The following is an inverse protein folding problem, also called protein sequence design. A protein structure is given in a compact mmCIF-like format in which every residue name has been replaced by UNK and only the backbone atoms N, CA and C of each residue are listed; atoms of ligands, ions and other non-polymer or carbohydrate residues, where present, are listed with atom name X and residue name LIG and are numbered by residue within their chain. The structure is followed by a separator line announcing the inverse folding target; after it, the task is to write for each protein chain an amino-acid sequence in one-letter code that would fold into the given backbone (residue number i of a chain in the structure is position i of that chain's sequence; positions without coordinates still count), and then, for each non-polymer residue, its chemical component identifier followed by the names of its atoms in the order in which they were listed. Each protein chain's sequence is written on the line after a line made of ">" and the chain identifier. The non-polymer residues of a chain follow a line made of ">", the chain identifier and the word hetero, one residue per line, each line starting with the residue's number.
data_IF_909826307652
#
_entry.id   IF_909826307652
#
_cell.length_a   1.000
_cell.length_b   1.000
_cell.length_c   1.000
_cell.angle_alpha   90.00
_cell.angle_beta   90.00
_cell.angle_gamma   90.00
#
_symmetry.space_group_name_H-M   'P 1'
#
loop_
_entity.id
_entity.type
_entity.pdbx_description
1 polymer ?
#
# COMPACT_ATOMS: atom_id res chain seq x y z
N UNK A 1 -16.47 -6.46 -5.61
CA UNK A 1 -15.35 -6.40 -6.49
C UNK A 1 -13.66 -6.68 -5.43
N UNK A 2 -12.73 -7.07 -6.18
CA UNK A 2 -11.57 -7.87 -5.25
C UNK A 2 -10.81 -6.58 -4.44
N UNK A 3 -10.92 -6.20 -3.47
CA UNK A 3 -10.10 -5.54 -2.73
C UNK A 3 -9.10 -6.15 -1.75
N UNK A 4 -7.62 -5.23 -2.20
CA UNK A 4 -6.41 -5.79 -1.71
C UNK A 4 -6.13 -4.81 -0.33
N UNK A 5 -6.35 -5.25 0.87
CA UNK A 5 -6.04 -4.50 2.06
C UNK A 5 -4.47 -4.81 2.43
N UNK A 6 -3.72 -4.07 2.39
CA UNK A 6 -2.35 -4.65 3.13
C UNK A 6 -2.30 -3.32 4.64
N UNK A 7 -1.92 -3.50 5.84
CA UNK A 7 -1.19 -3.15 7.16
C UNK A 7 0.00 -3.27 7.43
N UNK A 8 1.24 -2.19 7.62
CA UNK A 8 2.36 -2.47 7.54
C UNK A 8 2.98 -2.09 9.05
N UNK A 9 2.12 -2.45 10.14
CA UNK A 9 2.40 -2.01 11.95
C UNK A 9 3.14 -2.91 12.64
N UNK A 10 4.20 -2.99 13.73
CA UNK A 10 4.25 -3.85 14.68
C UNK A 10 3.50 -4.11 15.99
N UNK A 11 2.44 -3.08 15.89
CA UNK A 11 1.78 -3.00 17.19
C UNK A 11 0.43 -3.38 16.90
N UNK A 12 -0.36 -4.48 17.20
CA UNK A 12 -1.75 -4.92 16.86
C UNK A 12 -2.79 -3.50 17.17
N UNK A 13 -2.32 -3.11 18.27
CA UNK A 13 -2.88 -2.13 19.24
C UNK A 13 -2.65 -0.72 18.32
N UNK A 14 -2.00 -0.48 17.47
CA UNK A 14 -1.82 0.70 16.58
C UNK A 14 -3.15 1.49 15.66
N UNK A 15 -2.99 2.79 16.28
CA UNK A 15 -4.36 3.53 15.08
C UNK A 15 -4.22 3.00 13.39
N UNK A 16 -2.90 2.45 12.78
CA UNK A 16 -3.15 1.76 11.90
C UNK A 16 -3.78 0.64 11.38
N UNK A 17 -3.61 -0.21 12.72
CA UNK A 17 -4.78 -1.42 12.63
C UNK A 17 -6.30 -0.68 13.02
N UNK A 18 -6.43 0.14 13.69
CA UNK A 18 -7.61 0.70 13.60
C UNK A 18 -8.13 1.25 12.47
N UNK A 19 -7.04 1.91 11.49
CA UNK A 19 -8.00 1.92 10.25
C UNK A 19 -7.82 1.30 8.97
N UNK A 20 -7.36 0.19 9.29
CA UNK A 20 -7.19 -1.19 8.84
C UNK A 20 -8.67 -2.06 8.89
N UNK A 21 -9.30 -1.94 10.27
CA UNK A 21 -10.35 -2.59 10.59
C UNK A 21 -11.32 -1.59 10.53
N UNK A 22 -11.01 -0.41 10.26
CA UNK A 22 -12.31 0.69 9.28
C UNK A 22 -12.68 0.56 7.76
N UNK A 23 -11.62 0.41 7.79
CA UNK A 23 -11.52 0.11 5.95
C UNK A 23 -12.16 -1.09 5.56
N UNK A 24 -11.13 -2.35 5.93
CA UNK A 24 -11.84 -3.75 5.57
C UNK A 24 -13.53 -3.93 6.14
N UNK A 25 -14.36 -3.21 7.19
CA UNK A 25 -15.43 -3.00 7.36
C UNK A 25 -16.03 -2.67 6.29
N UNK A 26 -15.82 -1.38 5.66
CA UNK A 26 -16.46 -0.39 4.99
C UNK A 26 -16.64 -1.28 3.64
N UNK A 27 -15.32 -1.78 3.41
CA UNK A 27 -15.43 -2.59 2.11
C UNK A 27 -16.54 -3.68 2.05
N UNK A 28 -16.60 -4.65 3.05
CA UNK A 28 -17.53 -5.12 3.14
C UNK A 28 -18.56 -4.79 3.21
N UNK A 29 -19.38 -4.15 3.59
CA UNK A 29 -20.51 -3.39 3.64
C UNK A 29 -21.09 -2.82 2.69
N UNK A 30 -19.92 -2.35 1.54
CA UNK A 30 -20.69 -2.22 0.18
C UNK A 30 -20.34 -3.59 -0.54
N UNK A 31 -20.29 -4.51 -0.12
CA UNK A 31 -20.59 -5.96 -0.83
C UNK A 31 -19.05 -6.08 -1.74
N UNK A 32 -17.58 -5.82 -1.23
CA UNK A 32 -16.68 -6.11 -1.66
C UNK A 32 -16.29 -7.67 -0.83
N UNK A 33 -15.55 -8.28 -1.79
CA UNK A 33 -14.48 -9.21 -1.18
C UNK A 33 -13.10 -8.65 -0.94
N UNK A 34 -12.77 -8.63 0.69
CA UNK A 34 -11.40 -8.21 0.89
C UNK A 34 -10.75 -9.23 1.32
N UNK A 35 -9.04 -9.39 0.48
CA UNK A 35 -8.16 -9.82 0.67
C UNK A 35 -7.25 -9.36 1.80
N UNK A 36 -7.26 -9.53 3.19
CA UNK A 36 -6.56 -8.36 4.43
C UNK A 36 -4.87 -9.33 4.06
N UNK A 37 -3.96 -8.21 4.08
CA UNK A 37 -2.62 -9.03 5.01
C UNK A 37 -2.57 -7.94 5.88
N UNK A 38 -1.48 -8.52 6.85
CA UNK A 38 -1.07 -7.61 8.36
C UNK A 38 -0.44 -8.72 7.77
N UNK A 39 0.93 -7.49 7.68
CA UNK A 39 2.65 -8.21 7.28
C UNK A 39 3.43 -8.96 8.59
N UNK A 40 3.33 -7.98 9.66
CA UNK A 40 3.61 -8.55 10.70
C UNK A 40 2.74 -9.38 11.65
N UNK A 41 1.97 -9.74 11.57
CA UNK A 41 0.90 -11.17 12.15
C UNK A 41 1.37 -11.96 11.21
N UNK A 42 1.45 -11.73 9.83
CA UNK A 42 1.91 -13.19 9.14
C UNK A 42 3.46 -13.65 8.99
N UNK A 43 4.28 -12.44 9.48
CA UNK A 43 5.72 -12.89 9.48
C UNK A 43 6.16 -12.63 8.29
N UNK A 44 5.92 -11.72 7.71
CA UNK A 44 6.25 -11.81 6.12
C UNK A 44 7.75 -11.66 5.93
N UNK A 45 8.59 -12.06 5.76
CA UNK A 45 10.07 -12.11 5.64
C UNK A 45 10.35 -10.63 4.14
N UNK A 46 10.46 -9.60 4.34
CA UNK A 46 10.91 -8.39 3.97
C UNK A 46 12.05 -8.62 2.79
N UNK A 47 12.92 -9.93 3.41
CA UNK A 47 14.47 -9.44 2.28
C UNK A 47 14.56 -10.57 0.94
N UNK A 48 14.65 -9.43 0.10
CA UNK A 48 14.71 -10.13 -1.10
C UNK A 48 15.88 -10.58 -1.60
N UNK A 49 15.83 -12.05 -1.59
CA UNK A 49 17.16 -12.77 -2.31
C UNK A 49 17.63 -12.81 -3.50
N UNK A 50 19.46 -12.78 -3.64
CA UNK A 50 19.77 -12.81 -5.11
C UNK A 50 18.71 -13.80 -5.98
N UNK A 51 18.39 -15.14 -5.58
CA UNK A 51 18.09 -15.78 -5.84
C UNK A 51 16.82 -15.78 -6.71
N UNK A 52 16.07 -14.56 -6.31
CA UNK A 52 14.56 -13.91 -6.62
C UNK A 52 14.89 -12.70 -7.36
N UNK A 53 16.13 -12.58 -8.50
CA UNK A 53 16.12 -10.90 -8.85
C UNK A 53 15.81 -11.37 -10.18
N UNK A 54 16.56 -12.20 -10.91
CA UNK A 54 16.50 -13.01 -12.25
C UNK A 54 14.63 -12.44 -12.66
N UNK A 55 14.46 -12.80 -13.56
CA UNK A 55 12.68 -12.40 -14.12
C UNK A 55 12.08 -13.97 -13.89
N UNK A 56 12.73 -15.03 -14.26
CA UNK A 56 12.45 -16.21 -14.09
C UNK A 56 13.14 -16.72 -12.81
N UNK A 57 13.27 -15.68 -11.90
CA UNK A 57 13.66 -16.32 -10.34
C UNK A 57 12.56 -17.04 -9.45
N UNK A 58 13.28 -18.30 -9.02
CA UNK A 58 12.13 -19.01 -8.03
C UNK A 58 10.52 -17.99 -7.38
N UNK A 59 9.66 -17.69 -7.24
CA UNK A 59 9.27 -16.77 -6.40
C UNK A 59 8.85 -17.95 -5.20
N UNK A 60 9.03 -17.56 -3.66
CA UNK A 60 8.77 -18.64 -2.65
C UNK A 60 6.89 -18.39 -2.68
N UNK A 61 6.43 -19.94 -2.01
CA UNK A 61 5.09 -19.85 -1.90
C UNK A 61 4.27 -18.63 -1.60
N UNK A 62 4.97 -18.46 -0.19
CA UNK A 62 4.28 -17.76 0.59
C UNK A 62 4.03 -15.79 0.34
N UNK A 63 5.25 -16.14 -1.30
CA UNK A 63 5.35 -14.74 -1.73
C UNK A 63 4.38 -14.51 -2.98
N UNK A 64 4.29 -15.76 -3.40
CA UNK A 64 3.65 -16.33 -4.74
C UNK A 64 2.06 -15.96 -4.25
N UNK A 65 1.60 -15.97 -2.90
CA UNK A 65 0.25 -15.72 -2.83
C UNK A 65 -0.15 -14.16 -2.71
N UNK A 66 0.72 -13.52 -2.17
CA UNK A 66 0.57 -12.17 -2.26
C UNK A 66 0.86 -11.69 -3.61
N UNK A 67 1.50 -12.13 -4.48
CA UNK A 67 1.45 -11.96 -5.78
C UNK A 67 -0.23 -11.69 -6.28
N UNK A 68 0.00 -13.32 -6.37
CA UNK A 68 -1.88 -13.97 -6.72
C UNK A 68 -3.05 -12.47 -6.23
N UNK A 69 -2.62 -12.20 -4.98
CA UNK A 69 -3.78 -11.34 -4.80
C UNK A 69 -3.66 -9.94 -5.07
N UNK A 70 -2.74 -9.14 -5.18
CA UNK A 70 -2.02 -8.04 -6.10
C UNK A 70 -2.55 -8.15 -7.48
N UNK A 71 -2.34 -9.08 -8.19
CA UNK A 71 -2.90 -9.16 -9.88
C UNK A 71 -3.92 -9.24 -9.74
N UNK A 72 -5.19 -10.14 -8.98
CA UNK A 72 -6.26 -10.28 -8.82
C UNK A 72 -7.35 -9.24 -8.27
N UNK A 73 -6.18 -7.62 -7.60
CA UNK A 73 -7.11 -6.95 -7.05
C UNK A 73 -7.61 -5.57 -8.03
N UNK A 74 -8.90 -5.53 -7.56
CA UNK A 74 -9.91 -4.33 -8.67
C UNK A 74 -9.04 -3.23 -7.94
N UNK A 75 -9.13 -3.41 -6.80
CA UNK A 75 -8.72 -1.98 -5.71
C UNK A 75 -8.12 -2.19 -4.66
N UNK A 76 -7.03 -1.07 -4.03
CA UNK A 76 -6.26 -1.94 -3.36
C UNK A 76 -5.81 -0.64 -1.89
N UNK A 77 -5.58 -1.00 -1.08
CA UNK A 77 -5.50 -0.04 0.30
C UNK A 77 -4.67 -0.73 0.91
N UNK A 78 -3.25 0.78 1.06
CA UNK A 78 -1.87 0.44 1.49
C UNK A 78 -1.93 1.48 3.17
N UNK A 79 -1.59 0.77 4.60
CA UNK A 79 -1.71 1.59 5.59
C UNK A 79 -0.89 0.96 6.31
N UNK A 80 0.15 2.29 6.11
CA UNK A 80 1.55 2.25 7.30
C UNK A 80 1.86 3.28 8.16
N UNK A 81 2.56 3.63 9.04
CA UNK A 81 3.55 5.28 9.60
C UNK A 81 4.15 5.17 8.78
N UNK A 82 4.37 6.54 8.45
CA UNK A 82 5.46 7.74 8.23
C UNK A 82 6.80 7.04 9.12
N UNK A 83 7.29 6.51 8.34
CA UNK A 83 9.15 6.48 9.49
C UNK A 83 9.82 6.91 8.27
N UNK A 84 10.23 8.23 8.61
CA UNK A 84 11.83 8.94 7.85
C UNK A 84 11.36 8.71 6.77
N UNK A 85 10.23 9.39 6.19
CA UNK A 85 9.64 9.57 4.60
C UNK A 85 9.19 8.16 3.75
N UNK A 86 9.37 7.09 4.78
CA UNK A 86 9.52 6.00 3.43
C UNK A 86 8.32 5.16 4.79
N UNK A 87 7.90 4.28 4.00
CA UNK A 87 7.02 2.69 4.63
C UNK A 87 8.20 1.65 5.65
N UNK A 88 7.69 1.19 6.43
CA UNK A 88 8.42 0.37 7.04
C UNK A 88 9.14 -0.56 6.50
N UNK A 89 10.07 -1.04 7.08
CA UNK A 89 11.13 -2.37 6.13
C UNK A 89 10.44 -2.95 5.81
N UNK A 90 9.26 -3.31 6.34
CA UNK A 90 9.12 -5.08 6.10
C UNK A 90 7.77 -4.56 5.23
N UNK A 91 7.79 -3.45 4.97
CA UNK A 91 6.17 -2.93 3.84
C UNK A 91 7.40 -2.59 2.72
N UNK A 92 8.44 -2.15 2.79
CA UNK A 92 8.72 -2.00 1.60
C UNK A 92 9.58 -3.15 1.09
N UNK A 93 9.83 -4.12 2.00
CA UNK A 93 10.37 -5.39 1.32
C UNK A 93 9.35 -6.09 0.62
N UNK A 94 7.97 -5.79 1.08
CA UNK A 94 7.12 -6.20 0.52
C UNK A 94 6.62 -5.71 -0.83
N UNK A 95 7.20 -4.42 -0.83
CA UNK A 95 7.47 -3.66 -2.48
C UNK A 95 7.98 -4.12 -3.55
N UNK A 96 9.55 -4.64 -2.93
CA UNK A 96 10.57 -5.39 -3.53
C UNK A 96 10.29 -6.77 -3.73
N UNK A 97 9.67 -7.53 -3.29
CA UNK A 97 9.54 -9.10 -3.72
C UNK A 97 8.22 -9.26 -4.12
N UNK A 98 7.04 -8.32 -4.33
CA UNK A 98 5.61 -8.52 -4.68
C UNK A 98 5.48 -7.91 -5.74
N UNK A 99 6.24 -6.31 -5.60
CA UNK A 99 5.77 -5.63 -6.75
C UNK A 99 7.17 -6.36 -8.05
N UNK A 100 7.11 -6.90 -8.62
CA UNK A 100 8.35 -7.37 -9.50
C UNK A 100 7.68 -7.75 -10.59
N UNK A 101 8.74 -7.74 -11.65
CA UNK A 101 8.34 -8.44 -13.70
C UNK A 101 7.59 -9.49 -13.35
N UNK A 102 6.85 -9.10 -14.18
CA UNK A 102 5.55 -10.06 -14.99
C UNK A 102 4.61 -10.26 -13.63
N UNK A 103 4.18 -9.62 -12.61
CA UNK A 103 3.35 -9.31 -11.77
C UNK A 103 2.29 -8.23 -11.72
N UNK A 104 3.46 -7.23 -11.40
CA UNK A 104 2.66 -5.77 -11.77
C UNK A 104 2.89 -4.79 -12.74
N UNK A 105 4.23 -5.45 -13.12
CA UNK A 105 5.26 -4.66 -14.67
C UNK A 105 5.50 -5.72 -15.53
N UNK A 106 5.60 -5.45 -17.04
CA UNK A 106 6.59 -5.98 -17.87
C UNK A 106 7.27 -4.93 -18.65
N UNK A 107 8.67 -5.23 -19.17
CA UNK A 107 9.11 -4.34 -20.33
C UNK A 107 8.48 -5.02 -21.31
N UNK A 108 8.91 -3.44 -22.24
CA UNK A 108 7.96 -4.01 -24.14
C UNK A 108 8.99 -5.28 -24.62
N UNK A 109 9.29 -5.67 -25.46
CA UNK A 109 10.04 -6.56 -25.81
C UNK A 109 10.67 -5.69 -27.32
N UNK A 110 12.29 -5.88 -26.94
CA UNK A 110 12.92 -5.21 -27.37
C UNK A 110 13.70 -3.90 -26.90
N UNK A 111 13.26 -3.74 -25.87
CA UNK A 111 13.25 -2.32 -24.63
C UNK A 111 14.74 -2.69 -24.05
N UNK A 112 15.71 -2.03 -23.98
CA UNK A 112 17.35 -2.26 -24.10
C UNK A 112 17.03 -2.24 -22.20
N UNK A 113 16.08 -1.61 -21.08
CA UNK A 113 15.90 -1.13 -20.31
C UNK A 113 15.73 0.19 -20.04
N UNK A 114 15.39 1.05 -21.23
CA UNK A 114 15.83 2.56 -21.26
C UNK A 114 14.63 3.49 -21.70
N UNK A 115 13.25 2.53 -21.79
CA UNK A 115 11.67 2.63 -21.63
C UNK A 115 10.92 2.79 -20.21
N UNK A 116 9.99 3.09 -19.99
CA UNK A 116 9.58 2.80 -19.26
C UNK A 116 8.61 1.49 -18.82
N UNK A 117 8.50 0.95 -18.24
CA UNK A 117 7.51 -0.56 -17.99
C UNK A 117 6.20 -0.30 -18.29
N UNK A 118 5.76 -1.34 -18.81
CA UNK A 118 4.32 -1.36 -18.86
C UNK A 118 3.08 -1.90 -17.18
N UNK A 119 2.44 -0.91 -17.12
CA UNK A 119 2.00 -1.85 -15.75
C UNK A 119 1.10 -2.96 -16.27
N UNK A 120 1.03 -3.69 -15.32
CA UNK A 120 0.38 -5.03 -15.55
C UNK A 120 -1.16 -4.89 -14.19
N UNK A 121 -0.99 -4.11 -13.36
CA UNK A 121 -2.18 -4.41 -12.20
C UNK A 121 -3.26 -3.60 -12.93
N UNK A 122 -4.38 -4.45 -12.91
CA UNK A 122 -6.07 -4.17 -12.83
C UNK A 122 -6.83 -3.42 -12.16
N UNK A 123 -5.95 -3.15 -11.18
CA UNK A 123 -6.73 -2.74 -10.10
C UNK A 123 -7.42 -0.73 -10.15
N UNK A 124 -8.32 -0.64 -10.59
CA UNK A 124 -8.79 0.72 -10.78
C UNK A 124 -8.26 2.12 -9.99
N UNK A 125 -8.55 1.79 -8.86
CA UNK A 125 -7.65 2.82 -8.24
C UNK A 125 -6.91 2.00 -6.59
N UNK A 126 -6.23 3.48 -5.92
CA UNK A 126 -5.46 2.91 -5.20
C UNK A 126 -5.75 3.86 -4.05
N UNK A 127 -5.61 3.57 -2.79
CA UNK A 127 -5.82 4.26 -1.51
C UNK A 127 -4.54 4.04 -0.30
N UNK A 128 -3.73 4.92 -0.17
CA UNK A 128 -2.87 5.02 0.99
C UNK A 128 -3.39 5.76 2.24
N UNK A 129 -3.27 5.12 3.13
CA UNK A 129 -3.52 5.98 4.21
C UNK A 129 -2.36 5.75 4.87
N UNK A 130 -1.65 7.02 5.81
CA UNK A 130 -0.33 7.20 6.89
C UNK A 130 -1.05 7.22 8.03
N UNK A 131 -0.33 7.48 9.24
CA UNK A 131 -0.19 7.98 10.09
C UNK A 131 1.40 8.84 10.25
N UNK A 132 1.24 9.65 10.95
CA UNK A 132 2.79 10.20 11.32
C UNK A 132 2.78 11.64 12.37
N UNK A 133 4.19 11.63 12.89
CA UNK A 133 4.07 12.52 13.90
C UNK A 133 4.16 13.87 13.69
N UNK A 134 4.31 13.87 12.05
CA UNK A 134 4.94 15.40 11.32
C UNK A 134 3.84 16.31 10.89
N UNK A 135 3.51 17.48 11.14
CA UNK A 135 2.96 18.30 10.58
C UNK A 135 2.86 18.31 9.43
N UNK A 136 1.86 18.62 8.59
CA UNK A 136 1.76 18.31 6.78
C UNK A 136 2.58 20.09 7.04
N UNK A 137 2.42 20.59 7.39
CA UNK A 137 3.40 22.29 6.71
C UNK A 137 5.13 21.57 6.83
N UNK A 138 5.32 21.31 7.54
CA UNK A 138 6.50 20.29 8.03
C UNK A 138 7.11 19.50 6.94
N UNK A 139 6.05 18.83 6.76
CA UNK A 139 6.27 17.33 6.18
C UNK A 139 6.39 18.30 4.92
N UNK A 140 6.04 18.75 4.41
CA UNK A 140 5.87 19.62 2.96
C UNK A 140 7.32 20.47 2.88
N UNK A 141 7.39 21.20 3.50
CA UNK A 141 8.34 22.39 3.44
C UNK A 141 9.78 21.58 3.87
N UNK A 142 9.94 21.00 4.54
CA UNK A 142 11.08 20.30 5.48
C UNK A 142 11.76 19.24 4.25
N UNK A 143 10.66 18.43 3.98
CA UNK A 143 10.43 16.82 3.30
C UNK A 143 10.41 16.72 2.02
N UNK A 144 9.48 17.60 1.83
CA UNK A 144 8.81 18.03 -0.08
C UNK A 144 7.62 16.53 -0.05
N UNK A 145 7.50 15.90 0.86
CA UNK A 145 6.15 14.54 1.09
C UNK A 145 7.18 13.11 0.55
N UNK A 146 8.10 12.83 0.71
CA UNK A 146 8.47 11.65 -0.17
C UNK A 146 7.41 10.45 -0.36
N UNK A 147 6.79 10.39 0.37
CA UNK A 147 5.78 9.16 0.60
C UNK A 147 4.30 9.17 -0.50
N UNK A 148 4.26 10.83 -1.30
CA UNK A 148 3.23 10.83 -2.06
C UNK A 148 4.03 10.64 -3.52
N UNK A 149 5.28 10.82 -3.77
CA UNK A 149 6.55 10.35 -5.18
C UNK A 149 6.51 9.19 -5.11
N UNK A 150 6.78 8.55 -3.78
CA UNK A 150 6.72 6.77 -3.71
C UNK A 150 5.92 6.37 -4.27
N UNK A 151 4.53 6.67 -3.33
CA UNK A 151 3.56 5.77 -4.02
C UNK A 151 2.75 6.30 -5.18
N UNK A 152 2.32 7.59 -5.21
CA UNK A 152 1.89 8.16 -6.22
C UNK A 152 2.71 7.48 -7.79
N UNK A 153 3.87 7.77 -8.09
CA UNK A 153 4.58 8.19 -9.20
C UNK A 153 5.67 6.51 -9.21
N UNK A 154 6.37 6.49 -8.40
CA UNK A 154 7.23 4.86 -8.22
C UNK A 154 6.61 3.53 -8.17
N UNK A 155 5.37 3.65 -7.74
CA UNK A 155 4.71 2.27 -7.64
C UNK A 155 3.42 2.10 -8.46
N UNK A 156 1.98 2.65 -7.90
CA UNK A 156 1.01 2.99 -8.38
C UNK A 156 1.00 3.41 -10.26
N UNK A 157 1.58 4.48 -10.68
CA UNK A 157 1.19 5.03 -11.87
C UNK A 157 2.79 4.34 -12.65
N UNK A 158 3.21 3.74 -12.86
CA UNK A 158 4.32 2.68 -13.05
C UNK A 158 3.69 1.19 -13.14
N UNK A 159 2.94 0.82 -12.43
CA UNK A 159 1.88 -0.66 -12.12
C UNK A 159 1.15 -0.48 -12.90
N UNK A 160 0.34 0.95 -13.35
CA UNK A 160 -0.69 1.32 -14.35
C UNK A 160 -1.71 1.30 -13.60
N UNK A 161 -1.97 1.78 -12.11
CA UNK A 161 -3.13 2.31 -11.78
C UNK A 161 -3.05 3.54 -11.73
N UNK A 162 -4.25 4.12 -12.02
CA UNK A 162 -4.24 5.61 -12.78
C UNK A 162 -5.13 6.75 -11.73
N UNK A 163 -5.98 5.65 -10.31
CA UNK A 163 -6.78 6.78 -9.60
C UNK A 163 -6.08 6.37 -8.24
N UNK A 164 -5.29 7.65 -7.81
CA UNK A 164 -4.50 7.50 -6.44
C UNK A 164 -5.16 8.32 -5.28
N UNK A 165 -5.41 8.31 -4.62
CA UNK A 165 -5.70 8.90 -3.39
C UNK A 165 -4.85 8.91 -2.08
N UNK A 166 -4.48 9.48 -1.20
CA UNK A 166 -3.69 9.01 0.23
C UNK A 166 -4.15 10.18 1.15
N UNK A 167 -4.25 9.96 1.92
CA UNK A 167 -4.38 10.55 3.52
C UNK A 167 -3.55 10.40 4.66
N UNK A 168 -3.19 11.59 4.78
CA UNK A 168 -2.20 11.06 5.83
C UNK A 168 -2.58 11.86 7.13
N UNK A 169 -2.78 10.91 8.37
CA UNK A 169 -3.39 11.30 9.58
C UNK A 169 -2.13 11.88 10.95
N UNK A 170 -2.06 12.92 11.34
CA UNK A 170 -1.68 13.57 11.86
C UNK A 170 -1.66 14.49 12.48
N UNK A 171 -1.32 15.20 14.03
CA UNK A 171 0.33 14.38 14.67
C UNK A 171 -0.59 12.79 15.48
N UNK A 172 -0.31 12.04 15.53
CA UNK A 172 -0.65 10.53 15.90
C UNK A 172 -0.66 10.73 17.66
N UNK A 173 0.84 11.43 18.39
CA UNK A 173 1.16 11.29 19.41
C UNK A 173 0.12 12.23 20.67
N UNK A 174 -0.31 13.67 20.25
CA UNK A 174 -0.97 14.29 20.71
C UNK A 174 -2.43 14.35 20.10
N UNK A 175 -2.95 13.22 19.62
CA UNK A 175 -4.17 13.33 19.20
C UNK A 175 -5.14 13.29 20.30
N UNK A 176 -5.95 13.25 20.04
CA UNK A 176 -7.56 13.03 21.11
C UNK A 176 -8.36 11.50 20.57
N UNK A 177 -8.75 11.35 21.58
CA UNK A 177 -9.89 9.79 21.35
C UNK A 177 -10.61 10.56 20.16
N UNK A 178 -11.63 11.60 20.78
CA UNK A 178 -12.08 12.16 19.89
C UNK A 178 -11.80 12.40 17.95
N UNK A 179 -10.75 12.91 18.12
CA UNK A 179 -9.94 13.45 16.99
C UNK A 179 -9.54 11.65 16.17
N UNK A 180 -9.28 11.12 16.26
CA UNK A 180 -9.08 9.58 16.20
C UNK A 180 -10.43 8.83 15.64
N UNK A 181 -11.69 9.27 16.34
CA UNK A 181 -12.69 9.05 15.86
C UNK A 181 -13.28 9.10 14.57
N UNK A 182 -13.21 10.71 14.04
CA UNK A 182 -13.15 11.38 13.17
C UNK A 182 -12.57 10.78 12.27
N UNK A 183 -11.33 10.58 12.21
CA UNK A 183 -10.27 10.11 11.31
C UNK A 183 -10.43 8.58 10.93
N UNK A 184 -11.18 7.98 11.93
CA UNK A 184 -11.67 6.60 11.10
C UNK A 184 -12.88 6.79 10.23
N UNK A 185 -14.17 8.07 10.22
CA UNK A 185 -14.95 8.18 10.34
C UNK A 185 -14.89 8.58 8.30
N UNK A 186 -13.50 9.52 8.41
CA UNK A 186 -12.72 10.10 7.14
C UNK A 186 -12.26 9.30 6.47
N UNK A 187 -11.16 7.81 7.36
CA UNK A 187 -11.03 6.95 6.14
C UNK A 187 -12.00 5.91 5.94
N UNK A 188 -12.90 5.36 6.72
CA UNK A 188 -14.47 4.79 5.60
C UNK A 188 -15.13 5.97 4.73
N UNK A 189 -15.22 6.94 5.22
CA UNK A 189 -15.78 7.89 3.90
C UNK A 189 -15.11 8.05 2.48
N UNK A 190 -13.26 8.37 2.72
CA UNK A 190 -12.60 8.18 1.35
C UNK A 190 -13.03 6.63 1.33
N UNK A 191 -12.99 5.53 1.66
CA UNK A 191 -12.91 4.28 1.25
C UNK A 191 -14.48 3.79 0.09
N UNK A 192 -15.40 4.07 0.89
CA UNK A 192 -16.50 4.16 0.36
C UNK A 192 -16.66 4.91 -0.97
N UNK A 193 -16.34 6.33 -1.11
CA UNK A 193 -16.00 6.78 -2.33
C UNK A 193 -15.30 6.50 -2.96
N UNK A 194 -14.01 5.87 -2.79
CA UNK A 194 -13.04 5.29 -4.35
C UNK A 194 -13.66 4.30 -4.60
N UNK A 195 -14.05 3.57 -3.55
CA UNK A 195 -14.95 1.82 -4.01
C UNK A 195 -16.43 1.63 -3.46
N UNK A 196 -17.01 2.22 -4.38
CA UNK A 196 -18.65 2.13 -3.74
C UNK A 196 -19.20 0.91 -3.48
#
# INVERSE_FOLDING_TARGET
>A
MKALVIVGHPDPASFNHALATAVCDTLEKNGHHVTFHDLYAEGFDPILTSREIPEDGPVPDAIRAHCDALQSADGIVIIHPNWWGQPPAILKGWIDRVVRPGVAYCSEAGDGGEGLPVGLLKARAAVVFNTSNTPDEREQSAFGDPLEAIWKRCVFDLCGVKRFYRRTFNVIVTSSQGQRRTWLDEASQLTAHVFP
#
